data_IF_984935052801
#
_entry.id   IF_984935052801
#
_cell.length_a   1.000
_cell.length_b   1.000
_cell.length_c   1.000
_cell.angle_alpha   90.00
_cell.angle_beta   90.00
_cell.angle_gamma   90.00
#
_symmetry.space_group_name_H-M   'P 1'
#
loop_
_entity.id
_entity.type
_entity.pdbx_description
1 polymer ?
#
# COMPACT_ATOMS: atom_id res chain seq x y z
N UNK A 1 5.88 -13.88 -10.50
CA UNK A 1 4.48 -14.23 -9.78
C UNK A 1 4.02 -12.65 -9.31
N UNK A 2 3.17 -12.21 -9.61
CA UNK A 2 2.09 -10.56 -9.52
C UNK A 2 1.25 -11.01 -8.56
N UNK A 3 0.99 -10.26 -7.10
CA UNK A 3 0.14 -10.41 -6.01
C UNK A 3 -0.31 -8.82 -6.22
N UNK A 4 -1.82 -9.07 -6.14
CA UNK A 4 -2.56 -7.89 -5.61
C UNK A 4 -2.69 -7.06 -4.41
N UNK A 5 -2.11 -6.30 -3.78
CA UNK A 5 -2.38 -5.75 -2.67
C UNK A 5 -3.49 -5.11 -2.13
N UNK A 6 -4.28 -5.89 -1.75
CA UNK A 6 -5.73 -4.84 -1.48
C UNK A 6 -6.46 -4.78 0.21
N UNK A 7 -6.36 -3.53 0.67
CA UNK A 7 -7.02 -3.48 1.91
C UNK A 7 -7.75 -2.40 2.43
N UNK A 8 -8.37 -2.23 3.41
CA UNK A 8 -9.49 -1.58 3.74
C UNK A 8 -9.34 -0.68 4.72
N UNK A 9 -9.83 0.05 5.09
CA UNK A 9 -9.69 1.15 6.36
C UNK A 9 -10.68 0.71 7.74
N UNK A 10 -10.11 0.95 8.49
CA UNK A 10 -10.85 0.34 9.71
C UNK A 10 -12.25 1.10 9.73
N UNK A 11 -13.53 0.12 10.00
CA UNK A 11 -14.54 1.05 9.79
C UNK A 11 -15.46 1.46 8.38
N UNK A 12 -14.12 0.85 7.37
CA UNK A 12 -14.44 1.41 5.98
C UNK A 12 -14.91 2.91 5.59
N UNK A 13 -14.08 3.70 6.65
CA UNK A 13 -14.39 5.25 6.65
C UNK A 13 -13.55 5.88 5.00
N UNK A 14 -14.00 6.60 4.38
CA UNK A 14 -13.13 7.32 3.30
C UNK A 14 -12.51 8.22 3.69
N UNK A 15 -11.33 7.70 4.46
CA UNK A 15 -10.42 8.75 4.56
C UNK A 15 -8.93 8.58 3.61
N UNK A 16 -8.96 7.84 2.55
CA UNK A 16 -7.65 7.53 1.88
C UNK A 16 -8.04 8.98 0.52
N UNK A 17 -7.77 9.91 1.10
CA UNK A 17 -7.33 11.05 0.27
C UNK A 17 -5.67 10.60 -0.41
N UNK A 18 -5.65 11.89 -1.36
CA UNK A 18 -4.22 11.63 -2.03
C UNK A 18 -3.14 11.67 -1.15
N UNK A 19 -2.72 12.28 0.41
CA UNK A 19 -1.27 12.20 1.41
C UNK A 19 -1.74 10.82 1.76
N UNK A 20 -3.01 10.36 2.20
CA UNK A 20 -2.49 8.97 2.77
C UNK A 20 -1.96 8.03 1.82
N UNK A 21 -3.03 8.09 0.66
CA UNK A 21 -2.12 6.98 -0.88
C UNK A 21 -0.27 7.25 -0.88
N UNK A 22 -0.01 8.61 -0.79
CA UNK A 22 1.28 8.60 -1.11
C UNK A 22 2.04 7.79 -0.09
N UNK A 23 1.80 8.03 1.42
CA UNK A 23 2.61 7.34 2.47
C UNK A 23 2.10 6.20 2.50
N UNK A 24 0.92 5.17 1.92
CA UNK A 24 0.96 4.21 1.72
C UNK A 24 1.91 3.69 0.36
N UNK A 25 2.15 4.36 -0.11
CA UNK A 25 2.66 3.83 -1.50
C UNK A 25 4.30 3.67 -0.97
N UNK A 26 5.34 4.72 -0.34
CA UNK A 26 5.76 4.51 0.78
C UNK A 26 6.32 2.88 1.34
N UNK A 27 5.73 3.02 2.42
CA UNK A 27 5.27 2.08 3.12
C UNK A 27 4.69 0.50 2.17
N UNK A 28 4.35 0.17 1.31
CA UNK A 28 4.45 -1.21 0.43
C UNK A 28 5.64 -0.74 -0.20
N UNK A 29 6.13 -0.14 -1.04
CA UNK A 29 7.40 0.08 -1.36
C UNK A 29 8.82 -0.41 -0.63
N UNK A 30 8.75 -0.27 1.00
CA UNK A 30 9.67 -0.20 1.70
C UNK A 30 9.17 -1.98 2.15
N UNK A 31 8.44 -2.60 2.41
CA UNK A 31 7.72 -3.85 2.91
C UNK A 31 8.35 -4.70 1.50
N UNK A 32 7.89 -4.12 0.64
CA UNK A 32 8.25 -4.93 -1.05
C UNK A 32 9.87 -5.03 -1.18
N UNK A 33 10.43 -4.46 -0.89
CA UNK A 33 11.82 -4.02 -0.90
C UNK A 33 12.40 -4.80 -0.13
N UNK A 34 11.88 -5.15 1.51
CA UNK A 34 12.61 -6.31 2.38
C UNK A 34 12.18 -7.94 1.79
N UNK A 35 10.83 -8.30 0.83
CA UNK A 35 10.95 -8.79 0.30
C UNK A 35 11.52 -9.25 -1.21
N UNK A 36 12.50 -8.53 -1.78
CA UNK A 36 13.15 -8.63 -2.87
C UNK A 36 12.04 -8.55 -3.98
N UNK A 37 10.93 -7.76 -4.08
CA UNK A 37 10.18 -7.83 -4.64
C UNK A 37 9.68 -6.01 -5.24
N UNK A 38 9.25 -5.98 -6.37
CA UNK A 38 8.51 -4.41 -6.97
C UNK A 38 7.27 -3.79 -6.49
N UNK A 39 7.24 -2.73 -6.31
CA UNK A 39 5.63 -2.39 -6.47
C UNK A 39 5.97 -1.84 -7.39
N UNK A 40 4.70 -2.63 -8.11
CA UNK A 40 4.24 -1.82 -9.82
C UNK A 40 2.92 -1.28 -9.89
#
# INVERSE_FOLDING_TARGET
MHVHLVFVTKYRRQIFDYDATEKLRTYFSNVCADFEAELV
#
